data_IF_074667332207
#
_entry.id   IF_074667332207
#
_cell.length_a   1.000
_cell.length_b   1.000
_cell.length_c   1.000
_cell.angle_alpha   90.00
_cell.angle_beta   90.00
_cell.angle_gamma   90.00
#
_symmetry.space_group_name_H-M   'P 1'
#
loop_
_entity.id
_entity.type
_entity.pdbx_description
1 polymer ?
#
# COMPACT_ATOMS: atom_id res chain seq x y z
N UNK A 1 5.24 -14.30 -4.26
CA UNK A 1 6.65 -14.13 -4.80
C UNK A 1 8.02 -14.35 -4.13
N UNK A 2 9.14 -14.54 -4.39
CA UNK A 2 10.44 -14.82 -4.12
C UNK A 2 11.38 -13.70 -3.16
N UNK A 3 10.31 -13.31 -2.12
CA UNK A 3 10.93 -12.16 -1.31
C UNK A 3 10.46 -12.34 -0.36
N UNK A 4 11.00 -11.40 1.24
CA UNK A 4 10.34 -11.87 2.40
C UNK A 4 9.33 -11.00 2.23
N UNK A 5 8.26 -11.28 3.64
CA UNK A 5 7.35 -10.38 3.72
C UNK A 5 7.64 -9.05 3.91
N UNK A 6 9.30 -8.66 4.81
CA UNK A 6 9.43 -7.25 5.35
C UNK A 6 10.52 -7.05 3.81
N UNK A 7 10.71 -7.09 2.87
CA UNK A 7 10.94 -6.46 1.46
C UNK A 7 9.06 -5.82 0.92
N UNK A 8 8.33 -7.06 0.83
CA UNK A 8 7.81 -6.52 0.09
C UNK A 8 6.67 -5.33 0.93
N UNK A 9 6.25 -5.08 2.10
CA UNK A 9 6.43 -4.63 3.01
C UNK A 9 7.11 -2.82 2.84
N UNK A 10 8.35 -3.14 2.49
CA UNK A 10 8.81 -1.78 2.37
C UNK A 10 9.00 -1.27 1.02
N UNK A 11 7.81 -1.73 0.09
CA UNK A 11 7.87 -1.54 -1.34
C UNK A 11 6.52 -0.60 -1.00
N UNK A 12 5.39 -1.33 -0.47
CA UNK A 12 3.70 -1.08 -0.18
C UNK A 12 3.93 -0.17 0.69
N UNK A 13 4.75 -0.04 1.52
CA UNK A 13 4.43 0.88 2.82
C UNK A 13 4.86 2.37 2.62
N UNK A 14 5.97 2.11 1.38
CA UNK A 14 6.17 3.34 0.68
C UNK A 14 5.55 4.01 0.02
N UNK A 15 4.34 4.96 0.46
CA UNK A 15 3.40 5.56 0.07
C UNK A 15 3.60 7.04 -1.59
N UNK A 16 4.83 7.38 -0.97
CA UNK A 16 5.40 8.44 -1.55
C UNK A 16 6.15 8.33 -2.95
N UNK A 17 6.16 7.00 -3.25
CA UNK A 17 7.54 6.31 -4.54
C UNK A 17 6.04 6.18 -5.59
N UNK A 18 4.27 5.58 -4.88
CA UNK A 18 3.83 5.17 -5.82
C UNK A 18 3.56 6.05 -7.42
N UNK A 19 3.62 7.08 -7.17
CA UNK A 19 3.21 8.14 -8.25
C UNK A 19 4.37 7.66 -9.57
N UNK A 20 5.59 7.10 -8.80
CA UNK A 20 7.03 6.98 -10.05
C UNK A 20 6.89 5.64 -10.41
N UNK A 21 6.02 4.70 -9.67
CA UNK A 21 5.81 3.39 -10.52
C UNK A 21 4.62 2.56 -10.98
N UNK A 22 3.62 3.28 -10.23
CA UNK A 22 1.97 2.95 -10.68
C UNK A 22 1.61 3.42 -11.41
N UNK A 23 0.43 2.70 -12.55
CA UNK A 23 0.06 3.40 -13.61
C UNK A 23 -1.13 4.67 -13.09
N UNK A 24 -1.10 5.32 -13.85
CA UNK A 24 -2.46 6.49 -13.21
C UNK A 24 -2.16 7.30 -12.28
N UNK A 25 -1.40 6.91 -11.56
CA UNK A 25 -0.79 7.67 -10.44
C UNK A 25 0.06 8.80 -10.89
N UNK A 26 -0.48 10.15 -10.71
CA UNK A 26 -0.14 11.14 -10.86
C UNK A 26 0.73 11.82 -9.78
N UNK A 27 0.16 11.45 -8.63
CA UNK A 27 0.38 12.55 -7.59
C UNK A 27 0.24 11.31 -6.26
N UNK A 28 1.61 10.95 -5.65
CA UNK A 28 1.58 10.28 -4.16
C UNK A 28 2.46 11.01 -3.16
N UNK A 29 1.92 11.29 -1.77
CA UNK A 29 2.44 12.16 -0.81
C UNK A 29 1.97 11.54 0.58
N UNK A 30 2.47 11.23 1.53
CA UNK A 30 2.06 11.42 2.63
C UNK A 30 2.27 12.39 3.90
N UNK A 31 1.04 12.95 4.01
CA UNK A 31 0.77 14.01 4.71
C UNK A 31 1.06 14.22 6.33
N UNK A 32 0.68 12.78 7.01
CA UNK A 32 1.09 12.75 8.39
C UNK A 32 0.88 11.29 9.18
N UNK A 33 2.25 11.12 9.79
CA UNK A 33 2.36 9.34 10.18
C UNK A 33 2.32 9.57 11.79
N UNK A 34 1.63 8.38 12.76
CA UNK A 34 1.81 8.23 13.47
C UNK A 34 1.76 7.20 13.67
N UNK A 35 2.79 6.93 14.99
CA UNK A 35 3.14 5.20 16.06
C UNK A 35 1.74 5.03 16.51
N UNK A 36 1.26 4.22 16.88
CA UNK A 36 0.38 2.97 17.83
C UNK A 36 0.71 2.06 18.71
N UNK A 37 0.46 2.84 19.76
CA UNK A 37 0.78 1.95 20.92
C UNK A 37 0.06 0.46 20.94
N UNK A 38 1.05 -0.49 21.83
CA UNK A 38 -0.20 -1.96 21.63
C UNK A 38 -1.28 -2.06 21.87
N UNK A 39 -1.05 -1.06 22.83
CA UNK A 39 -2.85 -0.95 24.09
C UNK A 39 -3.28 0.01 23.02
N UNK A 40 -3.38 0.55 21.97
CA UNK A 40 -4.25 0.85 21.20
C UNK A 40 -4.65 2.46 21.74
N UNK A 41 -4.31 3.05 22.98
CA UNK A 41 -4.76 3.92 23.84
C UNK A 41 -4.07 5.51 23.45
N UNK A 42 -2.93 4.97 22.81
CA UNK A 42 -2.11 6.55 22.66
C UNK A 42 -1.16 6.35 20.64
N UNK A 43 -1.81 7.72 20.76
CA UNK A 43 -1.16 8.02 19.03
C UNK A 43 -0.19 8.39 19.40
N UNK A 44 1.35 8.52 18.93
CA UNK A 44 2.38 9.51 19.02
C UNK A 44 2.46 9.72 17.70
N UNK A 45 2.55 10.97 16.97
CA UNK A 45 2.56 11.83 16.09
C UNK A 45 4.40 11.83 16.09
N UNK A 46 4.51 11.32 14.30
CA UNK A 46 5.96 11.05 14.28
C UNK A 46 6.00 11.55 12.76
N UNK A 47 7.36 13.23 12.45
CA UNK A 47 7.61 13.49 11.55
C UNK A 47 7.52 12.83 10.33
N UNK A 48 6.93 12.89 9.28
CA UNK A 48 6.80 11.61 7.88
C UNK A 48 8.18 12.06 7.28
N UNK A 49 9.26 12.37 7.20
CA UNK A 49 10.49 12.44 6.81
C UNK A 49 11.32 12.01 7.40
N UNK A 50 10.99 11.27 8.64
CA UNK A 50 11.70 10.13 9.48
C UNK A 50 11.14 8.84 8.71
N UNK A 51 10.49 8.25 8.17
CA UNK A 51 9.94 7.37 7.07
C UNK A 51 9.69 6.19 8.39
N UNK A 52 9.38 6.11 9.88
CA UNK A 52 9.39 5.17 10.82
C UNK A 52 9.03 3.79 10.86
N UNK A 53 8.14 3.97 9.85
CA UNK A 53 7.39 2.61 9.45
C UNK A 53 8.23 1.99 8.64
N UNK A 54 8.71 2.54 7.61
CA UNK A 54 9.89 1.96 6.58
C UNK A 54 11.22 1.85 7.35
N UNK A 55 11.58 2.40 8.76
CA UNK A 55 12.91 2.40 9.15
C UNK A 55 12.74 0.79 10.36
N UNK A 56 13.38 -0.31 9.80
CA UNK A 56 13.50 -1.43 11.10
C UNK A 56 14.74 -1.39 11.59
N UNK A 57 14.62 -1.20 12.62
CA UNK A 57 16.03 -1.00 13.60
C UNK A 57 16.61 -2.42 14.04
N UNK A 58 15.89 -3.13 14.71
CA UNK A 58 15.49 -4.54 14.99
C UNK A 58 14.22 -5.97 14.74
N UNK A 59 14.82 -7.07 14.97
CA UNK A 59 13.77 -7.88 15.01
C UNK A 59 12.78 -7.84 15.92
N UNK A 60 12.92 -6.93 17.22
CA UNK A 60 12.11 -6.56 17.95
C UNK A 60 11.22 -6.07 18.14
N UNK A 61 11.26 -5.21 16.55
CA UNK A 61 10.10 -4.07 16.38
C UNK A 61 9.07 -5.12 15.27
N UNK A 62 8.97 -5.71 15.42
CA UNK A 62 7.99 -6.78 13.79
C UNK A 62 6.47 -6.66 14.86
N UNK A 63 5.45 -6.15 14.26
CA UNK A 63 4.18 -5.76 15.03
C UNK A 63 3.75 -5.04 15.53
N UNK A 64 5.13 -3.35 15.16
CA UNK A 64 4.69 -2.09 15.60
C UNK A 64 3.29 -1.90 14.62
N UNK A 65 2.21 -0.94 15.02
CA UNK A 65 1.38 -0.79 14.83
C UNK A 65 1.83 1.03 14.14
N UNK A 66 1.43 1.25 12.37
CA UNK A 66 1.88 2.96 12.39
C UNK A 66 0.42 3.46 11.69
N UNK A 67 0.13 4.23 11.43
CA UNK A 67 -1.06 4.83 11.36
C UNK A 67 -0.61 5.81 10.37
N UNK A 68 -1.04 6.35 8.42
CA UNK A 68 -0.77 7.36 8.35
C UNK A 68 -1.68 8.36 7.33
N UNK A 69 -1.97 9.09 6.87
CA UNK A 69 -2.72 9.55 6.30
C UNK A 69 -1.85 10.23 4.55
N UNK A 70 -2.52 9.75 3.89
CA UNK A 70 -1.60 9.75 2.52
C UNK A 70 -2.47 9.90 1.47
N UNK A 71 -2.01 11.73 0.81
CA UNK A 71 -2.80 11.75 -0.46
C UNK A 71 -2.24 11.05 -1.36
N UNK A 72 -3.42 10.04 -2.80
CA UNK A 72 -2.80 10.12 -3.96
C UNK A 72 -3.84 10.53 -4.70
N UNK A 73 -2.87 11.14 -5.95
CA UNK A 73 -4.07 11.49 -7.01
C UNK A 73 -4.02 10.92 -8.31
N UNK A 74 -5.02 10.09 -9.01
CA UNK A 74 -5.28 9.11 -9.93
C UNK A 74 -5.48 10.39 -11.55
N UNK A 75 -4.82 10.09 -12.11
CA UNK A 75 -4.36 10.70 -13.94
C UNK A 75 -5.07 9.37 -14.67
N UNK A 76 -6.51 8.75 -14.55
CA UNK A 76 -6.96 8.05 -15.42
C UNK A 76 -8.13 8.38 -16.41
N UNK A 77 -8.03 7.75 -18.08
CA UNK A 77 -9.27 8.30 -18.63
C UNK A 77 -9.61 9.48 -19.14
N UNK A 78 -8.96 10.60 -18.71
CA UNK A 78 -9.48 12.34 -18.87
C UNK A 78 -9.82 12.75 -17.17
N UNK A 79 -9.55 12.17 -16.30
CA UNK A 79 -10.02 12.54 -15.19
C UNK A 79 -8.69 12.97 -14.29
N UNK A 80 -8.11 13.75 -13.48
CA UNK A 80 -7.47 14.31 -12.44
C UNK A 80 -8.37 14.96 -11.25
N UNK A 81 -7.89 13.06 -10.33
CA UNK A 81 -8.74 13.58 -8.89
C UNK A 81 -7.94 13.11 -7.75
N UNK A 82 -7.73 14.06 -6.72
CA UNK A 82 -6.88 13.27 -5.62
C UNK A 82 -8.01 12.76 -4.57
N UNK A 83 -7.44 12.14 -3.83
CA UNK A 83 -8.16 11.48 -2.30
C UNK A 83 -7.18 11.25 -1.57
N UNK A 84 -7.29 11.76 -0.54
CA UNK A 84 -6.62 11.79 0.90
C UNK A 84 -7.17 10.02 1.94
N UNK A 85 -6.27 9.31 1.99
CA UNK A 85 -6.39 8.00 2.19
C UNK A 85 -6.11 7.52 3.87
N UNK A 86 -6.69 6.84 4.33
CA UNK A 86 -5.46 6.70 6.12
C UNK A 86 -5.30 5.19 5.47
N UNK A 87 -4.24 4.93 5.92
CA UNK A 87 -3.31 4.11 6.23
C UNK A 87 -3.05 3.19 7.18
N UNK A 88 -3.36 2.07 7.54
CA UNK A 88 -3.15 1.59 9.09
C UNK A 88 -2.10 0.44 8.32
N UNK A 89 -1.11 0.39 9.36
CA UNK A 89 0.35 -0.65 9.06
C UNK A 89 0.68 -1.55 10.42
N UNK A 90 1.21 -2.94 9.49
CA UNK A 90 1.49 -3.67 10.94
C UNK A 90 2.65 -3.90 10.51
N UNK A 91 4.04 -3.21 10.82
CA UNK A 91 5.39 -3.84 10.35
C UNK A 91 5.67 -5.37 10.26
N UNK A 92 5.96 -5.95 9.40
CA UNK A 92 6.25 -7.19 9.06
C UNK A 92 5.54 -8.41 8.77
N UNK A 93 4.14 -7.73 9.17
CA UNK A 93 3.05 -8.71 8.43
C UNK A 93 1.96 -8.61 8.02
N UNK A 94 1.64 -7.55 7.68
CA UNK A 94 0.20 -6.59 6.57
C UNK A 94 0.24 -5.23 6.73
N UNK A 95 0.19 -4.81 5.88
CA UNK A 95 -0.34 -3.56 5.32
C UNK A 95 -1.72 -3.24 4.95
N UNK A 96 -2.76 -2.69 6.24
CA UNK A 96 -4.27 -2.73 5.82
C UNK A 96 -4.52 -1.10 5.24
N UNK A 97 -4.48 -0.81 3.98
CA UNK A 97 -4.89 1.01 3.77
C UNK A 97 -6.54 0.41 3.85
N UNK A 98 -6.89 1.15 4.65
CA UNK A 98 -8.52 1.90 5.42
C UNK A 98 -8.41 3.29 4.77
N UNK A 99 -9.32 3.46 3.66
CA UNK A 99 -9.91 4.75 3.29
C UNK A 99 -10.73 5.34 4.63
N UNK A 100 -10.60 6.81 4.59
CA UNK A 100 -11.86 7.10 5.37
C UNK A 100 -12.02 8.73 4.73
N UNK A 101 -13.16 8.72 3.43
CA UNK A 101 -13.01 10.08 3.00
C UNK A 101 -13.23 11.55 3.89
N UNK A 102 -12.31 12.35 4.28
CA UNK A 102 -13.07 13.42 4.73
C UNK A 102 -12.97 14.76 4.28
N UNK A 103 -14.01 15.66 3.97
CA UNK A 103 -14.28 16.13 2.75
C UNK A 103 -13.32 17.53 2.88
N UNK A 104 -12.84 17.17 1.48
CA UNK A 104 -12.21 18.67 1.06
C UNK A 104 -12.28 18.32 -0.66
N UNK A 105 -12.19 16.84 -1.15
CA UNK A 105 -11.73 16.95 -2.29
C UNK A 105 -12.11 15.16 -3.60
N UNK A 106 -12.46 14.59 -2.58
CA UNK A 106 -12.92 13.21 -2.35
C UNK A 106 -14.40 13.26 -2.58
N UNK A 107 -14.54 13.33 -4.20
CA UNK A 107 -15.83 13.47 -4.88
C UNK A 107 -16.38 12.29 -6.02
N UNK A 108 -15.29 11.34 -6.09
CA UNK A 108 -14.73 9.66 -6.89
C UNK A 108 -15.48 9.10 -6.01
N UNK A 109 -14.78 8.62 -4.83
CA UNK A 109 -15.22 7.38 -4.11
C UNK A 109 -16.49 7.55 -3.13
N UNK A 110 -17.29 6.93 -2.46
CA UNK A 110 -18.58 6.45 -1.34
C UNK A 110 -17.27 5.57 -0.43
N UNK A 111 -16.40 4.72 -0.91
CA UNK A 111 -15.79 3.79 -0.36
C UNK A 111 -14.30 2.85 -1.03
N UNK A 112 -13.68 2.42 -0.06
CA UNK A 112 -12.31 2.42 -1.18
C UNK A 112 -11.15 1.50 0.34
N UNK A 113 -11.46 0.25 0.24
CA UNK A 113 -10.87 -0.52 1.06
C UNK A 113 -9.68 -1.27 0.75
N UNK A 114 -8.81 -0.65 0.82
CA UNK A 114 -7.43 -2.16 0.05
C UNK A 114 -6.23 -2.21 1.18
N UNK A 115 -6.50 -3.86 1.41
CA UNK A 115 -5.79 -4.56 1.84
C UNK A 115 -4.80 -5.67 1.35
N UNK A 116 -3.53 -5.15 2.11
CA UNK A 116 -2.66 -6.06 1.45
C UNK A 116 -2.46 -7.40 2.86
N UNK A 117 -2.15 -8.30 2.61
CA UNK A 117 -1.82 -9.29 3.52
C UNK A 117 -0.85 -10.30 2.76
N UNK A 118 0.71 -10.54 3.91
CA UNK A 118 1.41 -10.83 3.32
C UNK A 118 1.56 -12.47 4.31
N UNK A 119 1.60 -13.27 3.67
CA UNK A 119 1.80 -14.45 4.87
C UNK A 119 3.40 -15.36 3.89
N UNK A 120 3.79 -15.51 4.99
CA UNK A 120 5.72 -16.45 4.44
C UNK A 120 5.25 -17.66 4.20
N UNK A 121 5.35 -18.57 2.88
CA UNK A 121 5.39 -19.93 2.29
C UNK A 121 6.66 -20.75 3.00
N UNK A 122 6.00 -21.73 3.55
CA UNK A 122 7.38 -22.89 3.99
C UNK A 122 8.32 -23.11 2.93
N UNK A 123 9.60 -23.24 3.68
CA UNK A 123 10.86 -23.51 2.78
C UNK A 123 10.38 -24.48 1.92
N UNK A 124 10.61 -24.69 0.40
CA UNK A 124 10.90 -25.96 -0.19
C UNK A 124 11.75 -26.52 0.10
N UNK A 125 12.25 -27.62 -0.20
CA UNK A 125 12.70 -28.62 0.44
C UNK A 125 14.05 -29.01 -0.74
N UNK A 126 14.20 -27.83 -1.71
CA UNK A 126 14.98 -27.62 -3.11
C UNK A 126 16.29 -27.03 -2.08
N UNK A 127 17.45 -26.91 -2.33
CA UNK A 127 19.02 -26.70 -1.47
C UNK A 127 19.12 -25.31 -2.12
N UNK A 128 18.38 -24.70 -2.95
CA UNK A 128 18.31 -23.38 -2.98
C UNK A 128 16.95 -22.61 -2.23
N UNK A 129 17.16 -22.96 -0.96
CA UNK A 129 15.82 -22.05 -0.27
C UNK A 129 15.80 -20.95 -0.49
N UNK A 130 15.22 -20.23 -1.58
CA UNK A 130 14.97 -18.52 -1.82
C UNK A 130 13.42 -18.31 -0.48
N UNK A 131 12.96 -17.77 0.36
CA UNK A 131 12.03 -17.02 1.06
C UNK A 131 11.15 -17.15 -0.08
N UNK A 132 10.33 -17.38 0.25
CA UNK A 132 8.88 -17.33 -0.85
C UNK A 132 7.46 -16.73 0.41
N UNK A 133 6.72 -16.15 -0.51
CA UNK A 133 5.66 -14.98 0.22
C UNK A 133 4.72 -14.91 -0.43
N UNK A 134 3.45 -14.92 -0.46
CA UNK A 134 2.21 -15.09 -0.53
C UNK A 134 1.75 -13.87 -0.16
N UNK A 135 1.30 -13.02 -1.67
CA UNK A 135 0.68 -11.76 -1.67
C UNK A 135 -0.63 -11.59 -1.84
N UNK A 136 -1.55 -11.35 -0.60
CA UNK A 136 -2.98 -11.16 -1.08
C UNK A 136 -3.45 -10.12 -0.88
N UNK A 137 -4.02 -9.14 -2.25
CA UNK A 137 -4.48 -8.24 -2.57
C UNK A 137 -6.13 -8.27 -2.35
N UNK A 138 -6.59 -7.54 -1.46
CA UNK A 138 -8.29 -7.38 -1.74
C UNK A 138 -8.23 -5.65 -1.84
N UNK A 139 -8.99 -5.42 -3.05
CA UNK A 139 -9.33 -3.94 -3.26
C UNK A 139 -10.79 -3.93 -3.80
N UNK A 140 -11.38 -3.13 -2.58
CA UNK A 140 -12.89 -2.69 -2.70
C UNK A 140 -13.12 -1.33 -2.97
N UNK A 141 -13.68 -1.12 -3.70
CA UNK A 141 -14.26 0.28 -4.00
C UNK A 141 -15.61 0.56 -4.18
N UNK A 142 -16.26 1.64 -4.19
CA UNK A 142 -17.43 2.00 -4.77
C UNK A 142 -17.10 3.58 -5.17
N UNK A 143 -17.51 3.58 -6.39
CA UNK A 143 -17.52 4.95 -7.18
C UNK A 143 -19.02 5.80 -6.29
N UNK A 144 -18.86 6.93 -6.05
CA UNK A 144 -20.64 8.02 -5.98
C UNK A 144 -20.65 8.03 -7.36
N UNK A 145 -20.38 8.71 -8.87
CA UNK A 145 -20.79 8.38 -10.08
C UNK A 145 -20.76 6.55 -10.85
N UNK A 146 -21.93 6.60 -10.90
CA UNK A 146 -22.30 5.29 -11.97
C UNK A 146 -21.58 5.53 -12.79
N UNK A 147 -21.25 6.33 -13.70
CA UNK A 147 -20.50 6.36 -14.99
C UNK A 147 -19.10 5.94 -14.96
N UNK A 148 -18.18 6.71 -13.45
CA UNK A 148 -16.91 5.80 -13.01
C UNK A 148 -16.96 4.72 -12.45
N UNK A 149 -17.92 4.10 -12.01
CA UNK A 149 -18.01 3.12 -11.57
C UNK A 149 -18.19 1.61 -13.30
N UNK A 150 -18.53 2.57 -13.85
CA UNK A 150 -19.15 1.44 -15.41
C UNK A 150 -17.66 1.49 -15.86
N UNK A 151 -17.08 2.77 -16.37
CA UNK A 151 -15.74 3.11 -16.97
C UNK A 151 -14.47 2.04 -16.26
N UNK A 152 -14.79 2.48 -14.54
CA UNK A 152 -13.57 1.62 -13.99
C UNK A 152 -13.23 -0.13 -14.01
N UNK A 153 -15.00 -0.66 -14.18
CA UNK A 153 -14.76 -2.06 -13.87
C UNK A 153 -14.50 -2.50 -15.78
N UNK A 154 -14.89 -1.89 -16.68
CA UNK A 154 -14.20 -2.62 -18.22
C UNK A 154 -12.57 -2.57 -18.15
N UNK A 155 -11.93 -1.42 -17.23
CA UNK A 155 -10.54 -1.17 -17.26
C UNK A 155 -9.67 -2.01 -15.95
N UNK A 156 -10.89 -2.90 -15.22
CA UNK A 156 -10.27 -3.21 -13.99
C UNK A 156 -9.21 -4.17 -14.07
N UNK A 157 -9.83 -5.13 -14.86
CA UNK A 157 -8.67 -6.50 -14.92
C UNK A 157 -7.54 -6.25 -15.68
N UNK A 158 -7.36 -4.72 -16.25
CA UNK A 158 -6.17 -4.69 -16.84
C UNK A 158 -5.48 -3.43 -15.86
N UNK A 159 -6.31 -3.03 -15.11
CA UNK A 159 -5.39 -2.35 -13.87
C UNK A 159 -4.71 -2.88 -13.10
N UNK A 160 -5.85 -3.82 -12.32
CA UNK A 160 -5.14 -4.62 -11.23
C UNK A 160 -4.05 -5.28 -11.77
N UNK A 161 -4.09 -6.37 -13.03
CA UNK A 161 -2.63 -6.93 -13.63
C UNK A 161 -1.61 -5.83 -13.25
N UNK A 162 -1.88 -4.63 -14.02
CA UNK A 162 -0.70 -3.80 -14.28
C UNK A 162 -0.41 -3.30 -13.03
N UNK A 163 -0.56 -3.07 -11.69
CA UNK A 163 -0.95 -2.85 -10.87
C UNK A 163 0.31 -3.98 -10.02
N UNK A 164 -0.21 -5.07 -10.21
CA UNK A 164 0.58 -6.19 -9.36
C UNK A 164 2.05 -6.25 -10.74
N UNK A 165 1.86 -6.03 -11.42
CA UNK A 165 3.10 -5.95 -12.50
C UNK A 165 4.12 -5.28 -12.04
N UNK A 166 3.63 -3.73 -11.83
CA UNK A 166 4.76 -2.65 -11.23
C UNK A 166 4.83 -2.93 -9.83
N UNK A 167 4.11 -3.39 -9.14
CA UNK A 167 4.97 -3.78 -7.93
C UNK A 167 5.79 -4.60 -7.44
N UNK A 168 5.98 -5.70 -8.80
CA UNK A 168 6.36 -6.78 -8.43
C UNK A 168 8.09 -6.13 -9.20
N UNK A 169 8.13 -5.21 -10.11
CA UNK A 169 9.17 -4.88 -11.18
C UNK A 169 9.86 -3.48 -10.03
N UNK A 170 9.06 -3.18 -8.98
CA UNK A 170 9.32 -2.09 -7.84
C UNK A 170 10.09 -2.94 -7.37
N UNK A 171 9.54 -4.40 -6.22
CA UNK A 171 10.48 -4.91 -5.63
C UNK A 171 11.98 -5.07 -6.21
N UNK A 172 12.02 -5.87 -7.98
CA UNK A 172 13.16 -6.09 -8.52
C UNK A 172 13.68 -4.80 -8.33
N UNK A 173 13.30 -3.64 -8.64
CA UNK A 173 14.43 -2.85 -8.58
C UNK A 173 14.90 -2.11 -7.15
N UNK A 174 14.25 -2.81 -6.26
CA UNK A 174 14.86 -2.27 -5.17
C UNK A 174 15.72 -3.11 -4.11
N UNK A 175 15.14 -4.15 -4.58
CA UNK A 175 16.35 -5.98 -3.43
C UNK A 175 16.86 -6.15 -4.74
N UNK A 176 16.84 -6.34 -5.79
CA UNK A 176 17.61 -7.33 -7.01
C UNK A 176 17.19 -8.30 -7.40
N UNK A 177 17.00 -8.78 -8.32
CA UNK A 177 16.23 -9.88 -9.04
C UNK A 177 17.32 -11.12 -8.43
N UNK A 178 16.28 -11.73 -7.67
CA UNK A 178 16.44 -13.30 -7.42
C UNK A 178 16.27 -14.32 -8.02
#
# INVERSE_FOLDING_TARGET
>A
MPYTPRELYAVIADVDSYKDFLPFTSASRVLSAAQLSPDQQSRTSRPVGEKGWLVVRDEQNDGERWEMDAELRIGALGFDEGYVSRVEMLKGRSVKIRWQATARDASMFRHLVNVWSFSPLPPSPSPSSTPQTQVDLSLEYAFTSPLHAAAMNTVWDKVSALMVERFEQRVRDVHGKR
#
